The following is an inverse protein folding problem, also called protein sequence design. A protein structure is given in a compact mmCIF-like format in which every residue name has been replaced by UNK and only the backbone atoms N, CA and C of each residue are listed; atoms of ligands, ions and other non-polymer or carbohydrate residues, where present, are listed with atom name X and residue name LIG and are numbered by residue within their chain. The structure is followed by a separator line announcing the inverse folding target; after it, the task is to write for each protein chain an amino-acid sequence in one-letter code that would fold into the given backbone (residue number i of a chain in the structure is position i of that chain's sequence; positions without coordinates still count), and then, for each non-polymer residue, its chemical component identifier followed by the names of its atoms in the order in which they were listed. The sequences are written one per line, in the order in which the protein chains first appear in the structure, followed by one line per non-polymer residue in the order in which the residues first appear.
data_IF_257264024917
#
_entry.id   IF_257264024917
#
_cell.length_a   1.000
_cell.length_b   1.000
_cell.length_c   1.000
_cell.angle_alpha   90.00
_cell.angle_beta   90.00
_cell.angle_gamma   90.00
#
_symmetry.space_group_name_H-M   'P 1'
#
loop_
_entity.id
_entity.type
_entity.pdbx_description
1 polymer ?
#
# COMPACT_ATOMS: atom_id res chain seq x y z
N UNK A 1 -5.68 -21.86 -99.73
CA UNK A 1 -4.99 -21.31 -99.51
C UNK A 1 -5.44 -19.78 -98.65
N UNK A 2 -4.88 -19.17 -97.33
CA UNK A 2 -5.02 -17.97 -97.01
C UNK A 2 -6.75 -17.47 -96.09
N UNK A 3 -6.57 -16.92 -95.25
CA UNK A 3 -5.90 -17.11 -93.71
C UNK A 3 -7.53 -16.47 -93.11
N UNK A 4 -7.25 -16.77 -91.45
CA UNK A 4 -8.20 -16.01 -90.42
C UNK A 4 -8.02 -14.79 -90.78
N UNK A 5 -9.29 -14.16 -90.66
CA UNK A 5 -9.49 -13.47 -89.47
C UNK A 5 -10.98 -12.87 -88.67
N UNK A 6 -10.84 -13.75 -87.66
CA UNK A 6 -11.97 -13.45 -86.37
C UNK A 6 -12.24 -12.06 -85.63
N UNK A 7 -13.30 -11.36 -86.23
CA UNK A 7 -13.44 -10.60 -85.93
C UNK A 7 -14.29 -10.44 -84.68
N UNK A 8 -13.53 -10.43 -83.80
CA UNK A 8 -14.57 -9.80 -82.15
C UNK A 8 -15.28 -8.82 -81.98
N UNK A 9 -16.77 -9.24 -81.79
CA UNK A 9 -17.84 -8.32 -81.68
C UNK A 9 -17.38 -7.60 -80.21
N UNK A 10 -17.20 -6.15 -80.28
CA UNK A 10 -17.20 -5.47 -79.49
C UNK A 10 -18.80 -4.68 -79.12
N UNK A 11 -18.75 -5.36 -77.71
CA UNK A 11 -19.96 -5.26 -76.76
C UNK A 11 -20.02 -3.59 -76.56
N UNK A 12 -21.24 -3.15 -76.80
CA UNK A 12 -22.28 -1.74 -76.65
C UNK A 12 -21.70 -0.99 -75.86
N UNK A 13 -21.26 0.07 -76.14
CA UNK A 13 -20.70 1.24 -75.53
C UNK A 13 -21.64 1.51 -73.93
N UNK A 14 -22.96 1.03 -74.47
CA UNK A 14 -24.15 2.03 -73.28
C UNK A 14 -24.25 0.93 -72.19
N UNK A 15 -24.00 -0.80 -72.46
CA UNK A 15 -23.80 -1.74 -71.09
C UNK A 15 -22.69 -1.86 -70.36
N UNK A 16 -21.45 -1.31 -71.39
CA UNK A 16 -20.36 -0.51 -70.55
C UNK A 16 -20.48 0.58 -69.18
N UNK A 17 -21.65 1.98 -69.40
CA UNK A 17 -21.90 2.64 -69.23
C UNK A 17 -22.49 2.34 -67.66
N UNK A 18 -23.43 2.04 -67.44
CA UNK A 18 -24.51 1.00 -66.61
C UNK A 18 -23.77 0.36 -65.92
N UNK A 19 -23.29 -0.78 -66.57
CA UNK A 19 -21.46 -1.56 -65.15
C UNK A 19 -20.89 -1.01 -64.36
N UNK A 20 -20.49 0.57 -65.30
CA UNK A 20 -19.41 1.40 -64.14
C UNK A 20 -20.50 2.30 -63.45
N UNK A 21 -22.01 2.72 -63.42
CA UNK A 21 -22.55 3.40 -62.70
C UNK A 21 -22.68 2.38 -61.08
N UNK A 22 -23.42 1.04 -61.73
CA UNK A 22 -23.33 0.07 -60.36
C UNK A 22 -22.48 -0.14 -59.61
N UNK A 23 -20.91 -0.32 -60.47
CA UNK A 23 -19.62 -0.95 -59.12
C UNK A 23 -19.54 0.44 -58.34
N UNK A 24 -19.95 1.81 -59.40
CA UNK A 24 -19.38 2.90 -57.87
C UNK A 24 -20.51 2.81 -57.35
N UNK A 25 -21.79 2.81 -57.12
CA UNK A 25 -22.36 2.73 -56.00
C UNK A 25 -22.43 1.99 -55.25
N UNK A 26 -21.82 0.56 -55.66
CA UNK A 26 -21.59 -0.37 -54.88
C UNK A 26 -20.25 -0.10 -54.23
N UNK A 27 -18.72 0.25 -54.65
CA UNK A 27 -18.25 0.69 -54.10
C UNK A 27 -18.26 2.14 -53.00
N UNK A 28 -18.81 3.09 -52.90
CA UNK A 28 -19.45 3.89 -52.45
C UNK A 28 -20.23 2.97 -50.87
N UNK A 29 -20.76 2.31 -51.40
CA UNK A 29 -21.60 1.71 -50.27
C UNK A 29 -20.73 0.95 -49.02
N UNK A 30 -19.70 0.29 -49.86
CA UNK A 30 -18.41 -0.66 -49.51
C UNK A 30 -17.94 0.55 -48.76
N UNK A 31 -17.42 1.83 -49.17
CA UNK A 31 -16.41 2.45 -48.07
C UNK A 31 -17.05 3.48 -47.36
N UNK A 32 -18.74 3.75 -47.29
CA UNK A 32 -19.45 4.12 -46.01
C UNK A 32 -19.72 3.13 -45.17
N UNK A 33 -19.84 1.73 -45.32
CA UNK A 33 -19.95 0.98 -44.48
C UNK A 33 -18.60 0.43 -43.53
N UNK A 34 -17.45 0.30 -44.37
CA UNK A 34 -15.95 0.63 -43.40
C UNK A 34 -15.87 1.82 -42.79
N UNK A 35 -16.15 3.30 -43.34
CA UNK A 35 -15.86 4.38 -42.92
C UNK A 35 -16.57 4.46 -41.55
N UNK A 36 -17.88 3.68 -41.18
CA UNK A 36 -18.97 3.51 -40.37
C UNK A 36 -18.74 2.69 -39.53
N UNK A 37 -18.09 1.27 -39.71
CA UNK A 37 -17.30 0.43 -39.00
C UNK A 37 -16.12 0.61 -38.27
N UNK A 38 -15.14 1.72 -39.08
CA UNK A 38 -14.39 1.89 -38.32
C UNK A 38 -14.65 3.07 -36.94
N UNK A 39 -15.55 3.92 -37.43
CA UNK A 39 -15.97 5.13 -36.49
C UNK A 39 -16.71 4.24 -34.73
N UNK A 40 -17.89 3.47 -35.66
CA UNK A 40 -18.24 2.71 -34.14
C UNK A 40 -16.91 1.69 -33.48
N UNK A 41 -16.13 0.93 -34.20
CA UNK A 41 -15.02 0.32 -33.15
C UNK A 41 -14.16 1.33 -32.85
N UNK A 42 -13.89 2.70 -33.27
CA UNK A 42 -13.21 3.55 -32.40
C UNK A 42 -13.95 4.06 -30.85
N UNK A 43 -15.25 4.31 -31.25
CA UNK A 43 -16.42 4.74 -30.42
C UNK A 43 -16.56 3.54 -29.02
N UNK A 44 -16.13 2.63 -29.37
CA UNK A 44 -16.63 0.99 -28.49
C UNK A 44 -15.14 0.96 -27.75
N UNK A 45 -13.86 1.11 -28.21
CA UNK A 45 -12.45 1.02 -28.07
C UNK A 45 -12.17 2.57 -27.21
N UNK A 46 -12.94 3.10 -27.08
CA UNK A 46 -12.90 4.69 -26.54
C UNK A 46 -13.29 4.29 -24.98
N UNK A 47 -14.65 3.97 -25.13
CA UNK A 47 -15.48 3.63 -23.89
C UNK A 47 -15.04 2.62 -22.94
N UNK A 48 -14.16 1.63 -23.63
CA UNK A 48 -13.73 0.66 -22.74
C UNK A 48 -12.60 1.16 -22.24
N UNK A 49 -12.01 2.33 -22.76
CA UNK A 49 -10.67 2.39 -22.34
C UNK A 49 -11.04 3.79 -20.91
N UNK A 50 -12.15 4.67 -21.46
CA UNK A 50 -12.43 6.02 -20.81
C UNK A 50 -12.70 4.66 -19.26
N UNK A 51 -13.82 3.73 -19.30
CA UNK A 51 -14.09 2.68 -18.52
C UNK A 51 -12.66 2.68 -17.25
N UNK A 52 -11.67 2.34 -18.03
CA UNK A 52 -10.05 1.74 -17.64
C UNK A 52 -10.05 2.57 -16.64
N UNK A 53 -9.98 4.07 -17.15
CA UNK A 53 -9.05 5.04 -16.69
C UNK A 53 -9.98 5.52 -15.75
N UNK A 54 -11.62 5.49 -15.65
CA UNK A 54 -12.15 5.83 -14.93
C UNK A 54 -12.60 4.96 -13.18
N UNK A 55 -11.99 3.72 -13.65
CA UNK A 55 -12.30 2.68 -12.56
C UNK A 55 -10.44 3.00 -12.23
N UNK A 56 -9.70 2.44 -12.48
CA UNK A 56 -8.29 3.05 -12.42
C UNK A 56 -7.94 4.58 -11.15
N UNK A 57 -8.51 5.56 -11.74
CA UNK A 57 -8.75 6.61 -10.88
C UNK A 57 -9.36 6.63 -9.94
N UNK A 58 -10.73 6.15 -9.70
CA UNK A 58 -11.62 5.79 -8.46
C UNK A 58 -11.07 4.81 -7.71
N UNK A 59 -10.16 4.09 -7.81
CA UNK A 59 -9.43 3.18 -7.18
C UNK A 59 -8.05 3.69 -6.54
N UNK A 60 -7.42 4.77 -7.31
CA UNK A 60 -6.28 5.39 -6.79
C UNK A 60 -7.22 6.04 -5.81
N UNK A 61 -7.73 6.96 -5.65
CA UNK A 61 -8.27 8.00 -4.53
C UNK A 61 -9.01 7.52 -3.19
N UNK A 62 -9.46 5.92 -3.60
CA UNK A 62 -9.83 5.28 -2.41
C UNK A 62 -8.59 4.45 -1.94
N UNK A 63 -7.99 4.19 -2.23
CA UNK A 63 -6.49 3.99 -1.81
C UNK A 63 -6.01 5.03 -0.82
N UNK A 64 -5.81 6.10 -1.79
CA UNK A 64 -5.29 7.24 -1.20
C UNK A 64 -6.12 7.76 0.42
N UNK A 65 -7.40 7.94 -0.17
CA UNK A 65 -8.29 8.02 1.13
C UNK A 65 -8.10 7.36 2.46
N UNK A 66 -7.97 5.84 2.13
CA UNK A 66 -7.44 4.89 3.09
C UNK A 66 -6.21 5.59 4.09
N UNK A 67 -5.20 5.91 3.06
CA UNK A 67 -3.98 6.08 3.65
C UNK A 67 -3.79 7.35 4.53
N UNK A 68 -4.38 7.94 3.63
CA UNK A 68 -4.65 9.82 4.93
C UNK A 68 -5.83 9.40 5.81
N UNK A 69 -6.78 8.55 6.11
CA UNK A 69 -7.16 8.50 7.12
C UNK A 69 -6.38 7.74 8.21
N UNK A 70 -5.56 6.56 7.67
CA UNK A 70 -4.42 6.12 8.91
C UNK A 70 -3.34 6.95 9.63
N UNK A 71 -3.11 7.90 8.34
CA UNK A 71 -2.21 8.79 9.05
C UNK A 71 -2.88 9.98 9.87
N UNK A 72 -3.93 10.49 9.85
CA UNK A 72 -4.46 10.95 10.88
C UNK A 72 -4.71 10.00 12.05
N UNK A 73 -4.96 8.78 12.40
CA UNK A 73 -4.88 8.32 13.47
C UNK A 73 -3.36 8.29 14.06
N UNK A 74 -2.49 7.85 13.37
CA UNK A 74 -1.36 7.88 13.64
C UNK A 74 -0.63 9.44 13.94
N UNK A 75 -1.24 10.07 13.45
CA UNK A 75 -0.83 11.56 13.62
C UNK A 75 -1.18 11.89 15.23
N UNK A 76 -2.52 11.72 15.20
CA UNK A 76 -3.67 11.80 16.70
C UNK A 76 -2.77 10.88 18.07
N UNK A 77 -2.29 10.00 17.24
CA UNK A 77 -1.64 8.87 18.26
C UNK A 77 -0.01 9.21 18.71
N UNK A 78 0.50 10.10 17.97
CA UNK A 78 1.48 11.28 18.02
C UNK A 78 1.50 12.34 19.06
N UNK A 79 0.06 12.65 18.96
CA UNK A 79 0.23 14.03 19.72
C UNK A 79 -0.59 13.55 21.24
N UNK A 80 -1.38 12.29 20.95
CA UNK A 80 -1.45 11.75 22.71
C UNK A 80 -0.21 11.00 23.59
N UNK A 81 0.89 10.55 22.81
CA UNK A 81 1.95 10.23 23.46
C UNK A 81 3.05 11.70 23.48
N UNK A 82 2.54 12.63 22.48
CA UNK A 82 3.39 14.11 23.30
C UNK A 82 2.62 14.61 24.26
N UNK A 83 1.41 15.13 24.48
CA UNK A 83 1.17 14.94 25.81
C UNK A 83 0.94 14.54 27.10
N UNK A 84 1.33 13.32 26.74
CA UNK A 84 1.92 12.08 28.20
C UNK A 84 2.82 11.88 28.86
N UNK A 85 3.16 11.94 30.00
CA UNK A 85 4.54 11.73 30.59
C UNK A 85 4.89 9.84 30.33
N UNK A 86 3.69 9.11 30.41
CA UNK A 86 3.92 7.88 30.20
C UNK A 86 2.57 7.61 29.44
N UNK A 87 2.50 6.70 28.88
CA UNK A 87 1.09 6.17 27.84
C UNK A 87 1.31 4.43 28.27
N UNK A 88 0.15 4.15 29.37
CA UNK A 88 0.04 2.69 30.10
C UNK A 88 -0.57 2.13 28.76
N UNK A 89 -0.48 0.49 28.88
CA UNK A 89 -1.19 -0.38 28.16
C UNK A 89 -2.41 -0.13 28.06
N UNK A 90 -3.19 0.00 29.22
CA UNK A 90 -4.91 0.38 28.90
C UNK A 90 -5.36 1.39 28.38
N UNK A 91 -4.31 2.70 27.96
CA UNK A 91 -4.28 4.18 27.73
C UNK A 91 -4.23 4.15 26.25
N UNK A 92 -3.23 3.11 26.17
CA UNK A 92 -2.72 2.54 24.33
C UNK A 92 -4.37 2.14 23.70
N UNK A 93 -4.76 0.82 24.61
CA UNK A 93 -5.75 0.10 23.94
C UNK A 93 -7.00 0.67 23.98
N UNK A 94 -7.52 2.03 25.03
CA UNK A 94 -8.44 2.74 24.94
C UNK A 94 -8.47 3.31 23.69
N UNK A 95 -7.45 4.06 23.52
CA UNK A 95 -7.12 5.18 22.30
C UNK A 95 -7.09 4.19 20.98
N UNK A 96 -6.79 3.30 20.96
CA UNK A 96 -6.82 2.47 19.28
C UNK A 96 -8.22 1.89 19.34
N UNK A 97 -8.88 1.83 20.21
CA UNK A 97 -10.10 1.36 20.15
C UNK A 97 -11.10 2.14 18.85
N UNK A 98 -11.18 3.13 18.95
CA UNK A 98 -12.13 3.89 18.43
C UNK A 98 -11.61 3.75 16.73
N UNK A 99 -10.41 4.29 16.74
CA UNK A 99 -9.72 3.87 15.26
C UNK A 99 -10.08 2.88 14.52
N UNK A 100 -9.44 1.39 15.17
CA UNK A 100 -9.75 0.17 14.90
C UNK A 100 -11.62 -0.37 14.36
N UNK A 101 -12.54 0.39 15.39
CA UNK A 101 -13.70 0.19 14.90
C UNK A 101 -14.05 1.24 13.37
N UNK A 102 -13.50 1.74 13.18
CA UNK A 102 -13.93 2.58 12.61
C UNK A 102 -13.08 2.00 10.68
N UNK A 103 -12.44 1.97 10.82
CA UNK A 103 -11.62 1.50 9.60
C UNK A 103 -11.21 -0.15 9.40
N UNK A 104 -12.31 -0.79 9.30
CA UNK A 104 -11.96 -2.02 8.83
C UNK A 104 -10.75 -2.61 7.81
N UNK A 105 -10.00 -1.83 7.46
CA UNK A 105 -8.79 -1.95 6.75
C UNK A 105 -7.62 -1.76 7.40
N UNK A 106 -7.70 -1.15 8.63
CA UNK A 106 -6.65 -1.39 9.47
C UNK A 106 -6.25 -2.51 10.50
N UNK A 107 -5.65 -3.28 10.18
CA UNK A 107 -5.36 -4.58 11.13
C UNK A 107 -4.94 -4.47 12.48
N UNK A 108 -3.76 -2.97 12.81
CA UNK A 108 -3.42 -3.36 14.00
C UNK A 108 -2.85 -1.77 13.91
N UNK A 109 -3.26 -1.06 15.09
CA UNK A 109 -2.13 0.00 15.70
C UNK A 109 -1.36 -0.51 16.76
N UNK A 110 0.13 -0.24 16.48
CA UNK A 110 1.25 -0.66 17.08
C UNK A 110 2.17 0.89 18.14
N UNK A 111 2.86 0.57 18.79
CA UNK A 111 3.70 1.30 19.39
C UNK A 111 5.21 0.77 19.66
N UNK A 112 6.31 1.34 19.06
CA UNK A 112 7.38 0.82 19.06
C UNK A 112 8.60 1.96 20.00
N UNK A 113 8.99 1.82 20.88
CA UNK A 113 9.65 2.53 21.74
C UNK A 113 11.22 2.57 21.68
N UNK A 114 12.15 3.49 21.11
CA UNK A 114 13.86 3.44 20.92
C UNK A 114 14.13 3.01 22.33
N UNK A 115 14.75 1.60 21.93
CA UNK A 115 15.24 1.37 23.49
C UNK A 115 16.61 1.45 23.26
N UNK A 116 17.51 1.97 24.06
CA UNK A 116 19.00 1.86 23.89
C UNK A 116 19.65 0.43 24.08
N UNK A 117 21.05 -0.19 23.76
CA UNK A 117 21.34 -1.43 24.22
C UNK A 117 21.76 -1.67 25.66
N UNK A 118 21.86 -0.01 26.60
CA UNK A 118 22.00 -0.29 27.52
C UNK A 118 20.80 -0.62 28.96
N UNK A 119 19.68 0.24 28.10
CA UNK A 119 17.97 0.07 28.56
C UNK A 119 17.81 -1.45 28.42
N UNK A 120 18.42 -2.10 27.29
CA UNK A 120 17.47 -3.74 26.65
C UNK A 120 16.98 -4.29 28.36
N UNK A 121 17.82 -4.83 29.33
CA UNK A 121 17.17 -5.52 29.78
C UNK A 121 16.42 -4.91 31.37
N UNK A 122 16.91 -4.07 31.41
CA UNK A 122 16.27 -3.53 32.53
C UNK A 122 14.91 -2.88 31.97
N UNK A 123 14.29 -2.43 30.64
CA UNK A 123 13.35 -2.76 29.71
C UNK A 123 12.32 -3.78 29.89
N UNK A 124 12.67 -5.20 29.80
CA UNK A 124 12.53 -6.87 29.49
C UNK A 124 11.95 -6.99 30.95
N UNK A 125 12.86 -6.26 31.91
CA UNK A 125 12.25 -6.51 33.36
C UNK A 125 11.03 -5.86 33.31
N UNK A 126 11.15 -4.47 33.39
CA UNK A 126 9.82 -3.72 33.20
C UNK A 126 8.79 -4.36 32.77
N UNK A 127 8.90 -4.72 31.43
CA UNK A 127 7.30 -5.22 30.79
C UNK A 127 7.14 -6.40 31.36
N UNK A 128 7.91 -7.28 31.60
CA UNK A 128 7.83 -8.68 32.35
C UNK A 128 6.45 -8.45 33.38
N UNK A 129 7.13 -7.51 34.22
CA UNK A 129 6.43 -7.01 35.51
C UNK A 129 5.12 -6.73 35.78
N UNK A 130 5.11 -5.61 34.31
CA UNK A 130 3.35 -5.09 34.23
C UNK A 130 3.03 -6.09 32.63
N UNK A 131 3.16 -6.93 32.42
CA UNK A 131 2.85 -7.43 31.26
C UNK A 131 2.83 -9.17 31.05
N UNK A 132 3.65 -9.58 29.61
CA UNK A 132 4.33 -10.52 29.30
C UNK A 132 4.93 -11.36 30.20
N UNK A 133 5.04 -12.41 31.15
CA UNK A 133 6.12 -12.82 31.66
C UNK A 133 7.17 -13.14 31.11
N UNK A 134 7.00 -13.48 29.78
CA UNK A 134 7.98 -14.00 28.67
C UNK A 134 8.44 -13.13 27.91
N UNK A 135 8.48 -12.00 27.76
CA UNK A 135 8.58 -10.91 27.50
C UNK A 135 10.02 -10.82 26.58
N UNK A 136 10.25 -10.75 25.89
CA UNK A 136 11.90 -10.28 25.06
C UNK A 136 11.67 -9.66 23.91
N UNK A 137 12.79 -8.81 23.22
CA UNK A 137 13.61 -8.16 22.53
C UNK A 137 13.39 -9.32 21.07
N UNK A 138 12.88 -9.49 20.30
CA UNK A 138 12.96 -10.65 19.42
C UNK A 138 13.52 -10.21 18.08
N UNK A 139 14.48 -10.98 16.77
CA UNK A 139 14.50 -10.78 16.38
C UNK A 139 14.29 -12.17 14.96
N UNK A 140 14.41 -12.18 13.68
CA UNK A 140 14.04 -13.56 12.91
C UNK A 140 14.84 -14.02 12.78
N UNK A 141 15.06 -15.75 13.01
CA UNK A 141 16.20 -16.52 12.63
C UNK A 141 15.58 -17.49 11.44
N UNK A 142 16.79 -17.97 10.63
CA UNK A 142 16.88 -18.68 9.80
C UNK A 142 15.94 -19.57 9.33
N UNK A 143 15.06 -19.73 10.82
CA UNK A 143 13.97 -21.00 10.68
C UNK A 143 12.76 -20.93 10.36
N UNK A 144 12.25 -19.59 10.26
CA UNK A 144 11.35 -18.71 10.80
C UNK A 144 10.84 -19.05 11.95
N UNK A 145 11.23 -18.55 12.99
CA UNK A 145 11.84 -18.91 14.25
C UNK A 145 11.93 -17.31 14.81
N UNK A 146 11.66 -17.29 15.80
CA UNK A 146 11.98 -15.72 16.62
C UNK A 146 13.13 -16.42 17.61
N UNK A 147 14.01 -15.24 17.95
CA UNK A 147 14.89 -16.15 18.50
C UNK A 147 15.40 -14.07 19.60
N UNK A 148 15.75 -14.25 20.57
CA UNK A 148 16.22 -12.85 21.27
C UNK A 148 17.04 -12.41 20.23
N UNK A 149 16.81 -10.83 20.42
CA UNK A 149 17.24 -9.99 19.05
C UNK A 149 19.30 -9.86 19.83
N UNK A 150 19.95 -9.64 18.59
CA UNK A 150 21.32 -9.80 18.91
C UNK A 150 21.90 -8.87 19.64
N UNK A 151 23.07 -7.90 20.03
CA UNK A 151 23.51 -7.30 20.22
C UNK A 151 23.60 -6.07 19.10
N UNK A 152 22.89 -4.86 19.63
CA UNK A 152 22.63 -3.88 18.46
C UNK A 152 22.45 -2.77 19.20
N UNK A 153 22.87 -1.50 18.80
CA UNK A 153 23.44 -0.20 19.54
C UNK A 153 21.87 0.37 19.70
N UNK A 154 20.44 0.05 19.02
CA UNK A 154 19.02 0.65 19.38
C UNK A 154 18.56 -0.64 18.96
N UNK A 155 17.11 -0.74 19.38
CA UNK A 155 16.44 -2.09 19.00
C UNK A 155 14.64 -0.81 19.20
N UNK A 156 13.59 -1.22 18.66
CA UNK A 156 12.28 -0.77 17.94
C UNK A 156 11.24 -2.01 17.96
N UNK A 157 11.46 -2.54 19.24
CA UNK A 157 10.38 -3.96 19.79
C UNK A 157 9.10 -3.14 19.57
N UNK A 158 8.01 -4.08 19.00
CA UNK A 158 6.62 -3.90 19.26
C UNK A 158 6.41 -4.07 20.80
N UNK A 159 5.95 -3.30 21.61
CA UNK A 159 5.84 -3.02 22.69
C UNK A 159 4.27 -2.97 23.18
N UNK A 160 3.21 -2.25 22.06
CA UNK A 160 1.99 -2.57 22.34
C UNK A 160 1.22 -2.74 21.02
N UNK A 161 0.46 -3.51 20.72
CA UNK A 161 -0.28 -3.79 19.23
C UNK A 161 -1.76 -4.08 19.59
N UNK A 162 -2.82 -3.54 19.10
CA UNK A 162 -3.66 -3.76 19.29
C UNK A 162 -4.42 -3.92 17.99
N UNK A 163 -5.76 -4.99 17.84
CA UNK A 163 -6.79 -5.34 18.82
C UNK A 163 -5.47 -6.76 19.34
N UNK A 164 -5.05 -7.01 20.50
CA UNK A 164 -3.99 -7.49 20.95
C UNK A 164 -4.59 -9.25 20.46
N UNK A 165 -5.81 -9.72 20.71
CA UNK A 165 -5.81 -11.10 20.16
C UNK A 165 -5.23 -11.54 18.81
N UNK A 166 -5.46 -10.60 17.93
CA UNK A 166 -5.51 -10.61 16.60
C UNK A 166 -3.42 -10.37 16.23
N UNK A 167 -3.01 -9.96 17.09
CA UNK A 167 -1.33 -9.10 16.69
C UNK A 167 -0.66 -9.47 17.86
N UNK A 168 -1.10 -10.09 18.74
CA UNK A 168 0.24 -11.03 19.89
C UNK A 168 1.18 -11.40 19.64
N UNK A 169 1.63 -12.01 18.02
CA UNK A 169 2.51 -12.63 17.73
C UNK A 169 3.48 -11.52 17.77
N UNK A 170 2.99 -10.31 17.61
CA UNK A 170 3.67 -9.15 17.04
C UNK A 170 4.59 -8.44 18.05
N UNK A 171 3.79 -8.89 19.11
CA UNK A 171 5.03 -8.52 20.55
C UNK A 171 6.13 -8.53 20.46
N UNK A 172 7.04 -7.74 21.40
CA UNK A 172 8.68 -8.02 21.42
C UNK A 172 9.56 -8.08 20.10
N UNK A 173 8.65 -7.85 18.89
CA UNK A 173 9.39 -8.83 17.67
C UNK A 173 10.15 -6.72 16.99
N UNK A 174 11.31 -6.68 17.38
CA UNK A 174 12.01 -5.76 16.82
C UNK A 174 11.92 -5.01 15.33
N UNK A 175 11.36 -4.83 14.76
CA UNK A 175 11.50 -4.11 13.63
C UNK A 175 12.56 -3.71 12.84
N UNK A 176 13.59 -3.32 13.36
CA UNK A 176 14.70 -2.94 12.83
C UNK A 176 15.85 -4.07 12.43
N UNK A 177 14.94 -5.49 13.13
CA UNK A 177 15.93 -6.29 12.57
C UNK A 177 15.27 -6.92 11.07
N UNK A 178 14.32 -6.44 10.56
CA UNK A 178 14.16 -6.33 9.36
C UNK A 178 15.09 -5.19 8.40
N UNK A 179 15.96 -5.22 7.45
CA UNK A 179 16.41 -4.18 6.79
C UNK A 179 15.44 -3.32 5.96
N UNK A 180 14.10 -3.83 5.19
CA UNK A 180 13.23 -2.52 4.91
C UNK A 180 12.95 -1.77 6.09
N UNK A 181 12.52 -2.32 6.86
CA UNK A 181 11.69 -1.54 7.78
C UNK A 181 12.54 -0.98 8.52
N UNK A 182 13.85 -1.23 9.23
CA UNK A 182 14.75 -0.43 9.39
C UNK A 182 15.21 1.04 8.27
N UNK A 183 15.67 0.52 7.55
CA UNK A 183 15.04 1.78 6.13
C UNK A 183 14.45 2.66 6.52
N UNK A 184 12.87 2.36 6.78
CA UNK A 184 11.88 2.98 6.82
C UNK A 184 11.63 3.97 7.94
N UNK A 185 12.31 3.29 9.50
CA UNK A 185 12.54 3.80 10.60
C UNK A 185 13.49 5.22 10.47
N UNK A 186 14.35 4.56 9.94
CA UNK A 186 15.46 5.82 9.22
C UNK A 186 15.19 7.05 8.65
N UNK A 187 14.53 6.49 7.51
CA UNK A 187 13.79 7.74 7.08
C UNK A 187 12.61 8.64 7.12
N UNK A 188 11.55 7.89 8.12
CA UNK A 188 10.99 8.78 8.64
C UNK A 188 11.82 9.22 10.43
N UNK A 189 12.75 9.03 10.55
CA UNK A 189 13.53 9.77 11.62
C UNK A 189 14.20 10.91 10.71
N UNK A 190 14.95 10.62 9.94
CA UNK A 190 15.50 11.39 8.61
C UNK A 190 14.82 12.76 8.32
N UNK A 191 13.41 12.19 7.66
CA UNK A 191 12.73 13.19 7.45
C UNK A 191 11.32 14.06 8.13
N UNK A 192 11.36 13.24 9.43
CA UNK A 192 10.27 14.22 10.43
C UNK A 192 8.51 13.72 9.62
N UNK A 193 9.11 12.99 8.41
CA UNK A 193 7.76 13.10 7.43
C UNK A 193 7.26 10.86 7.42
N UNK A 194 5.48 10.84 7.72
CA UNK A 194 5.06 9.52 7.61
C UNK A 194 5.94 8.55 6.28
N UNK A 195 6.75 7.21 6.47
CA UNK A 195 6.68 6.36 5.26
C UNK A 195 6.27 4.81 5.45
N UNK A 196 5.28 4.97 4.15
CA UNK A 196 5.21 3.54 3.61
C UNK A 196 6.02 2.86 3.47
N UNK A 197 5.79 1.20 3.97
CA UNK A 197 6.60 0.45 3.63
C UNK A 197 5.96 -1.34 3.38
N UNK A 198 5.81 -1.55 2.48
CA UNK A 198 5.49 -3.25 2.33
C UNK A 198 6.58 -4.22 2.84
N UNK A 199 5.69 -4.91 3.35
CA UNK A 199 7.12 -5.93 4.81
C UNK A 199 5.67 -6.59 5.10
N UNK A 200 6.42 -8.02 5.02
CA UNK A 200 5.78 -9.55 5.53
C UNK A 200 5.85 -8.94 6.77
N UNK A 201 5.50 -8.51 7.83
CA UNK A 201 5.16 -8.83 9.25
C UNK A 201 4.20 -9.93 9.50
N UNK A 202 3.87 -10.45 8.42
CA UNK A 202 3.29 -12.15 8.44
C UNK A 202 4.08 -12.68 9.55
N UNK A 203 3.04 -13.53 10.29
CA UNK A 203 3.52 -14.70 11.24
C UNK A 203 4.07 -15.64 10.82
N UNK A 204 5.60 -15.79 10.91
CA UNK A 204 5.94 -17.40 10.89
C UNK A 204 4.83 -18.48 10.84
N UNK A 205 4.52 -19.50 9.68
CA UNK A 205 3.92 -20.27 9.70
C UNK A 205 2.46 -20.21 8.93
N UNK A 206 1.93 -18.89 8.70
CA UNK A 206 0.58 -18.60 7.77
C UNK A 206 1.21 -18.26 6.51
N UNK A 207 0.98 -18.78 5.93
CA UNK A 207 1.53 -18.00 4.39
C UNK A 207 1.92 -16.76 3.87
N UNK A 208 2.26 -16.69 3.37
CA UNK A 208 3.07 -14.52 3.25
C UNK A 208 1.60 -14.07 2.33
N UNK A 209 1.11 -13.46 3.14
CA UNK A 209 0.51 -12.23 3.02
C UNK A 209 0.93 -10.87 3.22
N UNK A 210 1.15 -10.31 1.51
CA UNK A 210 1.63 -9.02 1.78
C UNK A 210 0.61 -7.88 2.14
N UNK A 211 1.62 -7.37 3.48
CA UNK A 211 0.84 -6.69 4.08
C UNK A 211 2.07 -5.36 4.19
N UNK A 212 0.88 -3.67 3.88
CA UNK A 212 1.59 -3.03 4.21
C UNK A 212 1.62 -2.25 5.33
N UNK A 213 2.66 -1.34 5.90
CA UNK A 213 3.22 -1.43 7.07
C UNK A 213 3.46 0.34 7.14
N UNK A 214 2.78 0.80 7.73
CA UNK A 214 2.33 2.14 7.83
C UNK A 214 3.32 2.50 8.71
N UNK A 215 4.70 3.49 8.87
CA UNK A 215 5.30 4.12 10.19
C UNK A 215 5.20 5.63 10.06
N UNK A 216 5.37 6.03 11.18
CA UNK A 216 5.18 7.07 11.50
C UNK A 216 6.02 7.40 12.91
N UNK A 217 6.88 8.94 12.73
CA UNK A 217 7.53 8.91 13.89
C UNK A 217 6.44 10.08 14.70
N UNK A 218 7.09 9.56 16.16
CA UNK A 218 6.68 9.98 17.26
C UNK A 218 7.93 10.85 18.42
N UNK A 219 8.12 11.79 18.33
CA UNK A 219 9.36 12.80 18.97
C UNK A 219 8.37 13.08 20.19
N UNK A 220 9.72 13.08 21.35
CA UNK A 220 8.87 13.80 22.88
C UNK A 220 7.99 15.12 22.41
N UNK A 221 6.98 14.96 23.18
CA UNK A 221 6.87 16.32 23.07
C UNK A 221 7.37 17.51 24.18
N UNK A 222 8.18 18.02 24.07
CA UNK A 222 8.17 19.51 24.54
C UNK A 222 8.30 20.54 23.82
N UNK A 223 7.12 20.97 23.36
CA UNK A 223 6.67 22.66 22.52
C UNK A 223 7.59 22.78 21.25
N UNK A 224 6.91 23.35 19.93
CA UNK A 224 7.04 23.72 19.41
C UNK A 224 7.85 25.07 19.45
N UNK A 225 9.49 25.07 19.21
CA UNK A 225 10.27 26.37 18.92
C UNK A 225 10.59 26.02 17.34
N UNK A 226 9.91 26.58 16.40
CA UNK A 226 10.26 26.88 14.45
C UNK A 226 11.30 27.59 15.07
N UNK A 227 12.65 26.29 15.30
CA UNK A 227 13.88 26.76 14.68
C UNK A 227 14.64 25.87 14.44
N UNK A 228 14.66 25.17 13.33
CA UNK A 228 15.73 24.20 12.88
C UNK A 228 16.68 23.74 13.82
N UNK A 229 16.72 22.58 14.35
CA UNK A 229 17.77 21.88 15.09
C UNK A 229 16.83 20.33 15.13
N UNK A 230 17.02 19.96 14.52
CA UNK A 230 16.39 18.12 14.13
C UNK A 230 17.35 17.38 14.72
N UNK A 231 17.16 17.33 16.31
CA UNK A 231 18.18 16.24 16.95
C UNK A 231 17.77 14.98 17.15
N UNK A 232 18.29 14.18 16.89
CA UNK A 232 18.07 12.59 17.34
C UNK A 232 17.44 12.53 18.88
N UNK A 233 17.96 13.19 19.78
CA UNK A 233 18.05 13.20 21.08
C UNK A 233 16.85 13.11 21.58
N UNK A 234 15.25 13.39 21.04
CA UNK A 234 14.19 13.53 21.49
C UNK A 234 13.45 12.62 20.74
N UNK A 235 13.88 11.47 20.48
CA UNK A 235 13.05 10.26 19.73
C UNK A 235 12.44 9.17 20.68
N UNK A 236 11.60 9.30 21.22
CA UNK A 236 10.56 8.37 22.02
C UNK A 236 10.72 6.96 21.65
N UNK A 237 9.95 7.09 20.46
CA UNK A 237 9.73 5.82 19.79
C UNK A 237 8.87 6.31 18.09
N UNK A 238 8.41 5.24 17.60
CA UNK A 238 7.18 5.13 16.29
C UNK A 238 5.95 4.91 17.20
N UNK A 239 5.24 5.31 16.25
CA UNK A 239 4.03 4.72 15.93
C UNK A 239 3.74 4.07 14.44
N UNK A 240 3.12 2.64 14.44
CA UNK A 240 2.99 2.31 13.66
C UNK A 240 1.44 1.53 12.99
N UNK A 241 1.10 1.29 11.97
CA UNK A 241 -0.19 0.69 11.21
C UNK A 241 0.14 -0.42 10.32
N UNK A 242 -0.37 -1.60 10.38
CA UNK A 242 -0.54 -2.25 10.30
C UNK A 242 -1.79 -2.27 8.93
N UNK A 243 -2.05 -2.28 7.73
CA UNK A 243 -2.78 -2.46 6.64
C UNK A 243 -3.09 -4.10 5.91
N UNK A 244 -4.44 -4.49 6.06
CA UNK A 244 -3.79 -5.55 4.89
C UNK A 244 -4.32 -5.29 3.52
N UNK A 245 -3.14 -5.48 2.51
CA UNK A 245 -3.66 -5.07 1.22
C UNK A 245 -3.97 -6.27 -0.16
N UNK A 246 -4.31 -7.60 0.95
CA UNK A 246 -4.86 -8.56 0.37
C UNK A 246 -6.15 -8.71 0.07
N UNK A 247 -7.05 -7.97 1.19
CA UNK A 247 -8.36 -7.34 0.76
C UNK A 247 -8.83 -6.80 0.05
N UNK A 248 -7.69 -6.00 -0.38
CA UNK A 248 -7.68 -4.54 -1.36
C UNK A 248 -7.56 -5.46 -2.73
N UNK A 249 -7.24 -6.02 -3.09
CA UNK A 249 -7.02 -6.75 -4.44
C UNK A 249 -7.98 -7.67 -4.90
N UNK A 250 -8.87 -8.05 -3.39
CA UNK A 250 -9.68 -9.17 -3.92
C UNK A 250 -11.11 -8.63 -4.28
N UNK A 251 -11.62 -7.41 -3.36
CA UNK A 251 -12.92 -6.45 -3.64
C UNK A 251 -12.84 -5.94 -5.25
N UNK A 252 -11.45 -6.10 -5.73
CA UNK A 252 -11.18 -5.48 -7.14
C UNK A 252 -11.46 -6.74 -8.01
N UNK A 253 -11.56 -7.68 -8.16
CA UNK A 253 -11.94 -8.79 -9.35
C UNK A 253 -13.64 -8.95 -9.02
#
# INVERSE_FOLDING_TARGET
MSGEVREVGKAPRQVRRNGVMLVASLAIGIVLSAALFTVVRSRERAAVREELHRVVASRSQQLAGEIDRTLEVLESLGAFYGASQLVERYEFARFAHDPLSRHERLDALMWLPRIERDQKNGFEGAVRDDGPADFAILEPSEANQWREAADRPTYYPVLYAEPLDANRELIGRDLSADPKLHAALERAADSGLPVAVSSSLASVGKGQRTECVLVLLIYAGRERSATIDRRPENLLGFAAARIDLAHMATDAL
#
